data_IF_898059859007
#
_entry.id   IF_898059859007
#
_cell.length_a   1.000
_cell.length_b   1.000
_cell.length_c   1.000
_cell.angle_alpha   90.00
_cell.angle_beta   90.00
_cell.angle_gamma   90.00
#
_symmetry.space_group_name_H-M   'P 1'
#
loop_
_entity.id
_entity.type
_entity.pdbx_description
1 polymer ?
#
# COMPACT_ATOMS: atom_id res chain seq x y z
N UNK A 1 8.42 -13.49 31.66
CA UNK A 1 7.31 -12.69 32.33
C UNK A 1 6.45 -11.46 31.16
N UNK A 2 7.49 -11.49 30.32
CA UNK A 2 6.83 -10.12 29.51
C UNK A 2 5.61 -10.74 28.47
N UNK A 3 5.47 -12.08 28.32
CA UNK A 3 3.93 -12.43 27.68
C UNK A 3 3.23 -12.29 28.29
N UNK A 4 2.83 -12.61 29.73
CA UNK A 4 1.66 -12.14 29.96
C UNK A 4 1.09 -11.00 30.18
N UNK A 5 2.31 -10.67 30.42
CA UNK A 5 2.05 -8.57 30.52
C UNK A 5 1.38 -7.76 29.37
N UNK A 6 2.03 -8.15 28.13
CA UNK A 6 1.50 -7.77 26.46
C UNK A 6 0.06 -8.17 26.83
N UNK A 7 -0.41 -9.56 27.21
CA UNK A 7 -1.33 -9.85 26.94
C UNK A 7 -2.97 -8.84 27.41
N UNK A 8 -2.53 -9.15 28.83
CA UNK A 8 -3.25 -8.38 29.82
C UNK A 8 -3.16 -6.86 29.36
N UNK A 9 -2.44 -6.07 28.77
CA UNK A 9 -2.24 -5.04 28.19
C UNK A 9 -2.01 -4.93 26.80
N UNK A 10 -3.22 -5.42 26.15
CA UNK A 10 -3.34 -4.78 24.52
C UNK A 10 -3.15 -3.18 23.94
N UNK A 11 -2.27 -3.13 23.32
CA UNK A 11 -1.72 -1.67 22.82
C UNK A 11 -3.18 -1.75 21.65
N UNK A 12 -4.54 -0.64 22.88
CA UNK A 12 -5.03 -0.15 21.85
C UNK A 12 -4.54 1.05 20.97
N UNK A 13 -4.98 0.84 19.85
CA UNK A 13 -4.43 1.74 18.73
C UNK A 13 -5.51 3.32 18.95
N UNK A 14 -4.99 4.07 19.93
CA UNK A 14 -5.62 5.01 19.69
C UNK A 14 -5.67 5.72 18.81
N UNK A 15 -6.81 6.45 18.02
CA UNK A 15 -6.33 7.17 16.41
C UNK A 15 -5.53 8.95 17.43
N UNK A 16 -4.67 9.06 16.12
CA UNK A 16 -4.23 10.46 16.36
C UNK A 16 -4.94 11.50 16.54
N UNK A 17 -4.52 11.97 18.19
CA UNK A 17 -5.63 13.46 18.76
C UNK A 17 -4.68 14.14 17.50
N UNK A 18 -5.74 15.11 17.33
CA UNK A 18 -4.73 16.25 16.23
C UNK A 18 -4.86 17.84 16.24
N UNK A 19 -4.55 18.51 15.92
CA UNK A 19 -4.61 20.21 16.36
C UNK A 19 -4.68 20.57 14.58
N UNK A 20 -6.18 21.95 14.46
CA UNK A 20 -5.97 22.38 13.32
C UNK A 20 -4.71 23.32 13.34
N UNK A 21 -5.01 23.92 11.80
CA UNK A 21 -4.19 25.16 11.49
C UNK A 21 -4.24 26.33 12.68
N UNK A 22 -5.40 26.40 13.15
CA UNK A 22 -5.24 27.54 14.68
C UNK A 22 -4.94 26.67 15.46
N UNK A 23 -4.21 25.52 15.71
CA UNK A 23 -4.51 25.18 17.10
C UNK A 23 -5.17 24.25 18.01
N UNK A 24 -6.40 24.05 17.57
CA UNK A 24 -7.59 24.20 18.10
C UNK A 24 -7.67 22.06 17.64
N UNK A 25 -8.28 21.31 18.75
CA UNK A 25 -8.36 19.82 18.76
C UNK A 25 -9.55 19.41 18.03
N UNK A 26 -9.32 18.82 16.85
CA UNK A 26 -10.06 18.52 16.17
C UNK A 26 -9.89 16.63 16.51
N UNK A 27 -11.45 16.34 17.03
CA UNK A 27 -12.07 14.88 17.11
C UNK A 27 -12.94 14.60 16.64
N UNK A 28 -13.39 15.00 14.97
CA UNK A 28 -13.83 14.29 14.11
C UNK A 28 -13.40 13.21 13.75
N UNK A 29 -13.32 11.92 13.34
CA UNK A 29 -12.84 11.37 12.53
C UNK A 29 -12.51 11.57 11.16
N UNK A 30 -13.75 12.20 10.33
CA UNK A 30 -13.83 12.68 9.04
C UNK A 30 -12.87 13.88 8.53
N UNK A 31 -13.07 15.01 10.09
CA UNK A 31 -11.80 16.14 9.97
C UNK A 31 -10.77 15.62 9.79
N UNK A 32 -10.19 14.68 10.88
CA UNK A 32 -9.20 14.06 10.73
C UNK A 32 -8.42 13.51 9.64
N UNK A 33 -9.33 12.89 8.70
CA UNK A 33 -8.47 12.49 7.63
C UNK A 33 -8.52 12.92 6.45
N UNK A 34 -9.52 14.32 6.48
CA UNK A 34 -9.97 15.06 5.42
C UNK A 34 -7.85 16.25 5.86
N UNK A 35 -7.97 16.75 6.95
CA UNK A 35 -6.57 17.44 7.13
C UNK A 35 -5.27 16.42 6.72
N UNK A 36 -5.01 15.32 7.34
CA UNK A 36 -3.73 14.22 6.54
C UNK A 36 -4.04 13.92 5.23
N UNK A 37 -5.28 13.78 4.62
CA UNK A 37 -5.37 14.18 2.82
C UNK A 37 -4.45 14.84 2.38
N UNK A 38 -5.30 16.19 2.78
CA UNK A 38 -4.67 17.44 2.40
C UNK A 38 -3.17 17.63 2.64
N UNK A 39 -2.72 17.31 4.16
CA UNK A 39 -0.97 17.23 4.07
C UNK A 39 -0.33 16.14 3.27
N UNK A 40 -0.65 15.24 2.92
CA UNK A 40 -0.03 14.50 2.04
C UNK A 40 0.01 14.55 0.85
N UNK A 41 -1.68 14.95 0.20
CA UNK A 41 -1.42 15.33 -0.91
C UNK A 41 -0.84 16.20 -1.24
N UNK A 42 -0.37 17.60 -1.03
CA UNK A 42 0.29 18.73 -0.77
C UNK A 42 1.89 18.16 -1.06
N UNK A 43 1.95 17.58 -0.06
CA UNK A 43 3.61 17.07 0.17
C UNK A 43 4.01 15.97 -0.48
N UNK A 44 3.50 15.18 -1.37
CA UNK A 44 4.04 14.44 -2.50
C UNK A 44 3.13 14.62 -3.61
N UNK A 45 2.62 15.55 -3.67
CA UNK A 45 2.61 16.17 -5.08
C UNK A 45 3.75 17.27 -5.45
N UNK A 46 4.44 16.70 -6.47
CA UNK A 46 5.36 17.43 -7.20
C UNK A 46 4.71 18.47 -8.21
N UNK A 47 4.92 19.79 -8.50
CA UNK A 47 3.90 20.64 -9.30
C UNK A 47 5.10 20.70 -10.47
N UNK A 48 5.60 20.19 -10.59
CA UNK A 48 7.21 19.89 -11.28
C UNK A 48 7.23 19.11 -12.26
N UNK A 49 6.27 17.69 -12.01
CA UNK A 49 6.53 16.47 -12.56
C UNK A 49 5.09 16.33 -13.51
N UNK A 50 5.92 16.22 -14.84
CA UNK A 50 4.97 15.68 -15.71
C UNK A 50 4.30 14.70 -15.75
N UNK A 51 2.96 14.65 -15.60
CA UNK A 51 2.54 13.12 -15.99
C UNK A 51 3.18 11.75 -16.63
N UNK A 52 3.51 11.43 -15.56
CA UNK A 52 4.29 9.87 -16.72
C UNK A 52 3.04 9.37 -17.19
N UNK A 53 2.67 9.20 -18.52
CA UNK A 53 1.86 8.35 -19.54
C UNK A 53 2.26 6.93 -19.59
N UNK A 54 1.21 5.76 -19.41
CA UNK A 54 1.47 5.25 -19.68
C UNK A 54 2.34 4.58 -21.28
N UNK A 55 2.87 3.65 -21.57
CA UNK A 55 3.85 2.86 -22.41
C UNK A 55 2.86 3.90 -23.96
N UNK A 56 3.60 4.37 -24.26
CA UNK A 56 3.20 5.20 -25.89
C UNK A 56 3.87 3.90 -27.06
N UNK A 57 3.37 2.92 -27.28
CA UNK A 57 3.86 1.39 -28.43
C UNK A 57 2.49 1.32 -28.62
N UNK A 58 2.95 0.40 -29.85
CA UNK A 58 1.97 -0.58 -30.32
C UNK A 58 2.04 -1.67 -29.26
N UNK A 59 0.88 -2.52 -28.83
CA UNK A 59 0.70 -3.49 -28.37
C UNK A 59 1.57 -4.92 -29.01
N UNK A 60 2.30 -4.86 -27.95
CA UNK A 60 3.32 -6.08 -28.36
C UNK A 60 3.74 -7.01 -27.04
N UNK A 61 4.06 -8.40 -27.50
CA UNK A 61 4.67 -9.26 -26.34
C UNK A 61 5.84 -9.12 -25.99
N UNK A 62 6.30 -9.35 -24.52
CA UNK A 62 7.78 -9.03 -23.84
C UNK A 62 8.40 -9.85 -25.12
N UNK A 63 9.89 -9.66 -24.79
CA UNK A 63 10.72 -10.42 -25.50
C UNK A 63 11.07 -11.23 -24.97
N UNK A 64 11.01 -11.23 -23.62
CA UNK A 64 11.18 -12.60 -22.47
C UNK A 64 10.16 -12.70 -21.90
N UNK A 65 9.16 -13.61 -21.77
CA UNK A 65 7.79 -13.98 -21.36
C UNK A 65 8.33 -14.18 -19.73
N UNK A 66 6.84 -13.35 -18.74
CA UNK A 66 7.32 -14.12 -17.40
C UNK A 66 6.84 -15.32 -17.17
N UNK A 67 8.17 -16.22 -16.69
CA UNK A 67 7.72 -17.53 -16.61
C UNK A 67 7.05 -17.99 -14.98
N UNK A 68 6.81 -18.72 -14.83
CA UNK A 68 5.91 -19.46 -13.64
C UNK A 68 6.73 -19.78 -12.71
N UNK A 69 8.72 -20.34 -12.77
CA UNK A 69 9.05 -20.10 -11.74
C UNK A 69 9.69 -18.36 -11.30
N UNK A 70 10.04 -17.40 -12.19
CA UNK A 70 10.43 -16.47 -12.08
C UNK A 70 9.00 -15.64 -10.75
N UNK A 71 7.80 -16.07 -11.37
CA UNK A 71 6.40 -15.61 -10.11
C UNK A 71 6.75 -16.29 -9.29
N UNK A 72 6.66 -17.76 -9.36
CA UNK A 72 6.65 -18.58 -8.12
C UNK A 72 7.97 -17.82 -6.89
N UNK A 73 8.55 -17.49 -7.56
CA UNK A 73 10.24 -16.99 -6.76
C UNK A 73 9.84 -15.58 -6.38
N UNK A 74 9.39 -14.67 -7.09
CA UNK A 74 8.61 -13.51 -6.15
C UNK A 74 7.97 -13.75 -5.50
N UNK A 75 6.88 -14.32 -5.11
CA UNK A 75 5.50 -14.79 -4.39
C UNK A 75 6.40 -14.96 -3.00
N UNK A 76 7.13 -15.84 -3.03
CA UNK A 76 8.12 -16.69 -1.55
C UNK A 76 8.94 -15.86 -1.08
N UNK A 77 9.04 -14.75 -2.27
CA UNK A 77 10.08 -13.06 -0.94
C UNK A 77 9.07 -12.31 -0.14
N UNK A 78 7.56 -12.73 -0.33
CA UNK A 78 6.69 -11.76 0.22
C UNK A 78 6.75 -12.48 1.42
N UNK A 79 6.64 -10.97 2.66
CA UNK A 79 7.12 -11.19 3.92
C UNK A 79 5.17 -11.60 4.92
N UNK A 80 5.62 -12.83 5.38
CA UNK A 80 4.16 -12.72 6.35
C UNK A 80 3.91 -12.38 7.06
N UNK A 81 2.51 -11.92 8.09
CA UNK A 81 2.03 -11.03 8.98
C UNK A 81 2.12 -9.56 8.23
N UNK A 82 1.98 -9.04 7.34
CA UNK A 82 1.81 -8.10 6.55
C UNK A 82 0.39 -7.74 6.24
N UNK A 83 -0.03 -6.21 6.50
CA UNK A 83 -0.90 -5.76 6.11
C UNK A 83 -1.42 -5.63 4.97
N UNK A 84 -2.96 -6.33 4.13
CA UNK A 84 -2.97 -6.63 2.82
C UNK A 84 -3.68 -4.88 2.73
N UNK A 85 -3.94 -4.83 0.95
CA UNK A 85 -4.12 -3.36 0.85
C UNK A 85 -5.64 -3.25 0.66
N UNK A 86 -6.25 -2.42 0.05
CA UNK A 86 -7.85 -2.03 -0.06
C UNK A 86 -9.00 -3.50 -1.05
N UNK A 87 -7.58 -4.26 -1.41
CA UNK A 87 -8.37 -5.47 -1.54
C UNK A 87 -8.66 -7.16 -0.59
N UNK A 88 -7.81 -6.62 0.57
CA UNK A 88 -8.22 -7.82 1.47
C UNK A 88 -7.64 -8.61 1.19
N UNK A 89 -6.25 -8.93 0.38
CA UNK A 89 -5.67 -10.06 -0.19
C UNK A 89 -4.35 -10.15 0.63
N UNK A 90 -3.90 -10.79 1.81
CA UNK A 90 -2.74 -10.96 2.19
C UNK A 90 -1.62 -11.86 1.28
N UNK A 91 -0.80 -11.22 2.12
CA UNK A 91 0.72 -11.98 0.80
C UNK A 91 0.49 -13.52 1.04
N UNK A 92 0.20 -14.27 1.98
CA UNK A 92 0.21 -15.51 1.92
C UNK A 92 -0.09 -16.69 1.34
N UNK A 93 -1.64 -15.52 1.00
CA UNK A 93 -2.56 -16.61 0.11
C UNK A 93 -1.98 -16.84 -1.31
N UNK A 94 -1.32 -15.38 -1.69
CA UNK A 94 -0.83 -15.58 -2.95
C UNK A 94 0.80 -16.70 -2.78
N UNK A 95 1.64 -16.42 -1.28
CA UNK A 95 3.02 -17.19 -1.15
C UNK A 95 2.47 -18.80 -0.90
N UNK A 96 1.09 -19.60 -0.63
CA UNK A 96 0.94 -20.54 -0.34
C UNK A 96 -0.37 -21.21 -1.36
N UNK A 97 -0.58 -20.66 -2.31
CA UNK A 97 -1.06 -20.85 -3.44
C UNK A 97 -0.82 -21.75 -4.25
N UNK A 98 -1.68 -22.40 -5.14
CA UNK A 98 -1.49 -23.76 -5.49
C UNK A 98 -0.68 -23.29 -6.49
N UNK A 99 -0.04 -23.80 -7.52
CA UNK A 99 1.05 -23.73 -9.01
C UNK A 99 0.22 -23.18 -10.19
N UNK A 100 -1.29 -23.49 -9.73
CA UNK A 100 -2.12 -23.22 -11.36
C UNK A 100 -2.14 -21.64 -11.39
N UNK A 101 -2.05 -21.10 -9.98
CA UNK A 101 -2.14 -19.46 -9.47
C UNK A 101 -0.96 -19.08 -10.33
N UNK A 102 -0.55 -19.52 -9.93
CA UNK A 102 1.03 -18.60 -10.72
C UNK A 102 0.89 -18.56 -12.18
N UNK A 103 0.84 -20.02 -12.97
CA UNK A 103 0.92 -19.93 -14.31
C UNK A 103 -0.87 -19.04 -14.76
N UNK A 104 -1.81 -18.77 -14.11
CA UNK A 104 -2.88 -17.71 -14.74
C UNK A 104 -2.27 -16.10 -14.69
N UNK A 105 -1.58 -15.98 -13.16
CA UNK A 105 -0.93 -14.57 -12.71
C UNK A 105 -0.28 -13.98 -13.53
N UNK A 106 1.10 -15.40 -14.58
CA UNK A 106 2.09 -15.02 -15.13
C UNK A 106 1.44 -14.96 -17.00
N UNK A 107 0.44 -15.94 -16.79
CA UNK A 107 -0.47 -15.43 -17.94
C UNK A 107 -1.30 -14.07 -18.19
N UNK A 108 -1.99 -13.92 -17.31
CA UNK A 108 -2.56 -12.42 -17.48
C UNK A 108 -1.62 -11.08 -17.31
N UNK A 109 -0.60 -11.54 -17.29
CA UNK A 109 0.66 -10.08 -17.14
C UNK A 109 1.37 -9.97 -18.39
N UNK A 110 1.23 -11.27 -19.04
CA UNK A 110 2.08 -11.52 -20.06
C UNK A 110 0.90 -10.81 -21.34
N UNK A 111 0.06 -11.38 -21.10
CA UNK A 111 -1.04 -11.02 -22.36
C UNK A 111 -1.46 -9.69 -21.81
N UNK A 112 -1.41 -8.81 -20.79
CA UNK A 112 -1.58 -7.42 -20.72
C UNK A 112 -0.65 -6.55 -21.14
N UNK A 113 0.14 -7.07 -21.09
CA UNK A 113 1.92 -6.47 -22.34
C UNK A 113 1.58 -6.78 -23.41
N UNK A 114 0.96 -7.71 -23.85
CA UNK A 114 0.84 -8.06 -25.56
C UNK A 114 -0.40 -7.58 -26.03
N UNK A 115 -1.44 -7.07 -25.28
CA UNK A 115 -2.72 -5.96 -26.16
C UNK A 115 -2.31 -4.96 -24.90
N UNK A 116 -1.80 -4.51 -24.39
CA UNK A 116 -1.16 -3.23 -23.87
C UNK A 116 -2.87 -2.52 -23.02
N UNK A 117 -3.18 -3.74 -22.27
CA UNK A 117 -4.49 -3.63 -21.48
C UNK A 117 -3.50 -3.38 -20.26
N UNK A 118 -4.59 -2.16 -19.65
CA UNK A 118 -4.53 -1.75 -17.90
C UNK A 118 -4.94 -2.65 -16.91
N UNK A 119 -4.33 -3.07 -16.12
CA UNK A 119 -4.69 -4.22 -15.17
C UNK A 119 -5.31 -3.26 -14.05
N UNK A 120 -4.81 -2.01 -13.73
CA UNK A 120 -5.32 -1.24 -12.89
C UNK A 120 -4.37 -1.44 -11.48
N UNK A 121 -3.14 -2.03 -11.51
CA UNK A 121 -2.66 -2.38 -10.24
C UNK A 121 -2.18 -1.63 -9.49
N UNK A 122 -2.00 -0.47 -10.10
CA UNK A 122 -1.48 0.60 -9.28
C UNK A 122 -2.19 1.37 -8.25
N UNK A 123 -3.20 0.62 -7.89
CA UNK A 123 -4.30 1.14 -6.90
C UNK A 123 -3.39 0.93 -5.19
N UNK A 124 -4.07 1.82 -4.36
CA UNK A 124 -3.31 1.71 -3.25
C UNK A 124 -3.94 2.48 -1.80
N UNK A 125 -4.13 2.28 -0.30
CA UNK A 125 -4.86 2.76 0.13
C UNK A 125 -2.96 3.71 1.19
N UNK A 126 -3.61 4.65 1.22
CA UNK A 126 -2.67 5.56 2.18
C UNK A 126 -2.92 5.41 4.05
N UNK A 127 -2.33 4.64 4.70
CA UNK A 127 -2.27 4.74 6.02
C UNK A 127 -1.08 5.88 6.96
N UNK A 128 -1.41 6.58 7.35
CA UNK A 128 -0.74 7.55 8.61
C UNK A 128 -0.20 6.69 9.56
N UNK A 129 0.61 6.67 10.42
CA UNK A 129 1.34 5.64 11.37
C UNK A 129 2.31 7.36 11.99
N UNK A 130 2.05 7.33 13.23
CA UNK A 130 2.99 8.04 14.31
C UNK A 130 4.35 7.69 14.34
N UNK A 131 5.30 8.39 14.15
CA UNK A 131 6.50 8.61 13.97
C UNK A 131 6.64 8.26 15.40
N UNK A 132 7.92 7.04 15.76
CA UNK A 132 8.34 6.79 17.43
C UNK A 132 8.99 8.07 17.91
N UNK A 133 8.42 8.60 19.07
CA UNK A 133 8.82 9.64 19.81
C UNK A 133 8.84 10.96 19.53
N UNK A 134 7.98 11.34 18.43
CA UNK A 134 7.26 12.28 18.10
C UNK A 134 5.99 12.93 18.72
N UNK A 135 5.69 14.09 19.26
CA UNK A 135 4.36 14.44 19.59
C UNK A 135 2.58 13.71 18.72
N UNK A 136 2.00 13.43 19.33
CA UNK A 136 0.75 13.14 18.93
C UNK A 136 0.17 14.94 18.47
N UNK A 137 -0.90 14.54 16.94
CA UNK A 137 -0.95 16.09 17.29
C UNK A 137 -0.64 16.21 15.28
N UNK A 138 0.50 16.65 15.29
CA UNK A 138 0.82 17.42 13.73
C UNK A 138 0.95 16.54 12.78
N UNK A 139 0.60 16.44 11.57
CA UNK A 139 0.44 16.04 10.64
C UNK A 139 1.99 15.44 10.25
N UNK A 140 3.07 16.46 10.41
CA UNK A 140 4.03 16.25 10.19
C UNK A 140 4.81 15.28 10.49
N UNK A 141 4.41 14.53 11.99
CA UNK A 141 4.67 13.99 12.69
C UNK A 141 4.38 12.66 12.42
N UNK A 142 3.42 12.45 11.68
CA UNK A 142 3.38 11.18 10.86
C UNK A 142 3.58 10.63 9.23
N UNK A 143 4.08 9.26 9.14
CA UNK A 143 4.38 8.30 8.23
C UNK A 143 3.51 8.27 6.80
N UNK A 144 3.50 8.53 5.96
CA UNK A 144 2.57 7.89 4.86
C UNK A 144 3.22 6.64 4.31
N UNK A 145 2.40 5.04 5.13
CA UNK A 145 2.68 4.28 4.51
C UNK A 145 1.90 3.88 2.97
N UNK A 146 2.08 3.64 2.15
CA UNK A 146 1.45 2.90 1.01
C UNK A 146 1.00 1.58 0.79
N UNK A 147 -0.05 1.19 1.31
CA UNK A 147 -0.32 0.00 0.76
C UNK A 147 -0.92 -0.45 -0.53
N UNK A 148 -0.18 -1.33 -0.93
CA UNK A 148 -0.26 -1.54 -2.70
C UNK A 148 -1.81 -3.13 -2.58
N UNK A 149 -2.58 -3.05 -3.44
CA UNK A 149 -3.08 -4.34 -3.86
C UNK A 149 -2.25 -5.54 -4.41
N UNK A 150 -2.81 -6.52 -3.74
CA UNK A 150 -2.12 -7.41 -4.14
C UNK A 150 -2.45 -8.00 -5.92
#
# INVERSE_FOLDING_TARGET
>A
MFSAVKALNPKTFENPKKEDSEGKLIKKPNDILLTVADHFKNKLRDENLTDIYPFQGKPRPLNKPISQAELRKSLNRLKNNKAAGDDQINSELLKYAPPLLDKTIADTLNKAFETHTDLNINKGVLIAIQKRGKPKGPPGNLRPIRLLNS
#
